data_IF_154322829135
#
_entry.id   IF_154322829135
#
_cell.length_a   1.000
_cell.length_b   1.000
_cell.length_c   1.000
_cell.angle_alpha   90.00
_cell.angle_beta   90.00
_cell.angle_gamma   90.00
#
_symmetry.space_group_name_H-M   'P 1'
#
loop_
_entity.id
_entity.type
_entity.pdbx_description
1 polymer ?
#
# COMPACT_ATOMS: atom_id res chain seq x y z
N UNK A 1 -13.42 0.81 -6.40
CA UNK A 1 -12.56 1.02 -7.38
C UNK A 1 -12.48 1.03 -8.91
N UNK A 2 -11.66 1.54 -9.40
CA UNK A 2 -11.52 1.87 -10.84
C UNK A 2 -11.51 0.49 -11.96
N UNK A 3 -11.76 0.27 -12.67
CA UNK A 3 -11.01 -0.64 -13.86
C UNK A 3 -9.81 -0.86 -13.57
N UNK A 4 -9.31 -0.04 -14.50
CA UNK A 4 -7.93 0.90 -14.89
C UNK A 4 -7.02 0.80 -13.96
N UNK A 5 -7.45 1.00 -12.53
CA UNK A 5 -6.73 1.07 -11.12
C UNK A 5 -6.31 -0.82 -10.72
N UNK A 6 -7.55 -1.62 -10.79
CA UNK A 6 -7.86 -3.14 -10.71
C UNK A 6 -6.30 -3.81 -11.77
N UNK A 7 -6.74 -3.21 -13.23
CA UNK A 7 -6.12 -3.73 -14.15
C UNK A 7 -4.26 -3.60 -13.86
N UNK A 8 -4.13 -2.08 -13.55
CA UNK A 8 -2.51 -1.76 -12.87
C UNK A 8 -2.03 -2.99 -12.11
N UNK A 9 -3.06 -3.10 -11.25
CA UNK A 9 -2.41 -4.24 -9.91
C UNK A 9 -2.37 -5.46 -10.74
N UNK A 10 -2.96 -5.96 -11.62
CA UNK A 10 -2.95 -7.35 -11.88
C UNK A 10 -1.34 -7.24 -13.07
N UNK A 11 -1.58 -6.22 -13.45
CA UNK A 11 -0.03 -6.02 -14.80
C UNK A 11 1.33 -5.50 -14.17
N UNK A 12 1.18 -4.70 -13.75
CA UNK A 12 2.34 -4.21 -12.87
C UNK A 12 3.01 -4.79 -11.93
N UNK A 13 2.28 -4.78 -10.87
CA UNK A 13 2.67 -5.63 -9.30
C UNK A 13 2.90 -7.28 -9.50
N UNK A 14 4.41 -7.51 -8.81
CA UNK A 14 4.73 -9.13 -8.89
C UNK A 14 3.89 -9.39 -7.31
N UNK A 15 3.60 -10.32 -7.39
CA UNK A 15 3.77 -11.48 -6.12
C UNK A 15 3.93 -11.00 -4.88
N UNK A 16 4.88 -10.66 -4.55
CA UNK A 16 5.43 -10.09 -3.16
C UNK A 16 4.65 -8.51 -2.89
N UNK A 17 4.79 -7.76 -4.26
CA UNK A 17 3.94 -6.12 -3.69
C UNK A 17 2.35 -6.85 -3.84
N UNK A 18 1.92 -7.18 -4.52
CA UNK A 18 0.73 -8.12 -4.15
C UNK A 18 0.16 -7.86 -2.84
N UNK A 19 1.31 -9.20 -2.24
CA UNK A 19 0.47 -9.53 -0.97
C UNK A 19 1.31 -8.06 0.17
N UNK A 20 1.97 -7.43 -0.03
CA UNK A 20 2.23 -6.20 0.36
C UNK A 20 0.80 -5.49 0.46
N UNK A 21 0.37 -4.80 -0.52
CA UNK A 21 -0.89 -4.15 -0.62
C UNK A 21 -1.94 -4.88 -0.50
N UNK A 22 -1.96 -6.33 -0.04
CA UNK A 22 -3.10 -6.58 0.50
C UNK A 22 -3.07 -6.52 1.80
N UNK A 23 -2.02 -6.45 2.63
CA UNK A 23 -1.64 -6.43 3.79
C UNK A 23 -1.84 -4.89 4.23
N UNK A 24 -1.48 -3.84 3.57
CA UNK A 24 -1.55 -2.18 3.86
C UNK A 24 -3.17 -1.85 3.48
N UNK A 25 -4.70 -2.88 2.80
CA UNK A 25 -5.29 -2.75 2.21
C UNK A 25 -6.35 -2.95 3.67
N UNK A 26 -5.54 -4.23 4.86
CA UNK A 26 -6.21 -4.62 5.49
C UNK A 26 -6.39 -3.61 7.16
N UNK A 27 -5.30 -2.98 6.89
CA UNK A 27 -4.93 -1.74 8.00
C UNK A 27 -5.68 -0.31 7.47
N UNK A 28 -6.64 -0.65 6.51
CA UNK A 28 -7.10 0.76 6.05
C UNK A 28 -8.08 1.21 6.66
N UNK A 29 -7.89 2.34 7.43
CA UNK A 29 -8.79 3.30 8.09
C UNK A 29 -9.85 4.39 7.72
N UNK A 30 -10.57 5.28 8.14
CA UNK A 30 -11.34 6.16 7.56
C UNK A 30 -10.26 7.44 6.63
N UNK A 31 -10.82 7.63 5.49
CA UNK A 31 -10.27 8.91 5.04
C UNK A 31 -9.16 7.75 4.13
N UNK A 32 -8.95 6.79 3.85
CA UNK A 32 -8.28 6.03 3.18
C UNK A 32 -6.66 6.24 3.93
N UNK A 33 -6.48 6.46 5.17
CA UNK A 33 -5.30 6.37 5.89
C UNK A 33 -4.89 4.69 6.16
N UNK A 34 -3.84 4.67 5.99
CA UNK A 34 -2.73 3.22 6.42
C UNK A 34 -1.26 3.61 6.97
N UNK A 35 -1.78 3.39 8.48
CA UNK A 35 -0.39 3.78 9.21
C UNK A 35 -0.08 2.08 9.89
N UNK A 36 0.61 1.24 9.31
CA UNK A 36 1.30 0.51 9.41
C UNK A 36 2.93 0.45 9.35
N UNK A 37 3.77 0.23 10.52
CA UNK A 37 4.94 -0.06 10.48
C UNK A 37 5.39 -1.06 9.62
N UNK A 38 6.57 -1.04 8.77
CA UNK A 38 6.35 -2.09 7.41
C UNK A 38 7.43 -3.32 8.20
N UNK A 39 8.08 -2.78 9.63
CA UNK A 39 8.64 -4.36 9.64
C UNK A 39 7.28 -5.31 10.58
N UNK A 40 6.57 -4.69 10.42
CA UNK A 40 4.70 -5.67 11.27
C UNK A 40 4.38 -6.84 9.88
N UNK A 41 4.74 -5.90 8.69
CA UNK A 41 4.02 -6.43 7.40
C UNK A 41 5.02 -7.14 7.09
N UNK A 42 6.22 -7.05 6.87
CA UNK A 42 7.63 -7.98 6.45
C UNK A 42 7.54 -9.25 7.59
N UNK A 43 7.00 -9.05 8.92
CA UNK A 43 6.78 -10.02 10.23
C UNK A 43 5.47 -11.05 9.76
N UNK A 44 4.26 -10.33 9.50
CA UNK A 44 3.15 -11.08 8.55
C UNK A 44 3.39 -11.89 7.71
N UNK A 45 4.13 -11.55 6.52
CA UNK A 45 4.28 -12.06 5.44
C UNK A 45 5.49 -12.75 6.15
N UNK A 46 6.40 -13.04 6.74
CA UNK A 46 7.66 -13.73 6.53
C UNK A 46 8.72 -13.32 5.88
N UNK A 47 8.68 -12.06 4.96
CA UNK A 47 9.39 -11.44 4.17
C UNK A 47 10.93 -10.53 5.03
N UNK A 48 11.79 -10.18 4.20
CA UNK A 48 12.64 -9.38 4.48
C UNK A 48 12.42 -7.93 4.64
N UNK A 49 12.08 -7.28 5.35
CA UNK A 49 12.23 -5.90 5.86
C UNK A 49 12.72 -4.65 4.35
N UNK A 50 13.43 -5.40 3.81
CA UNK A 50 13.57 -4.38 2.25
C UNK A 50 13.07 -5.06 0.97
N UNK A 51 12.38 -6.40 1.14
CA UNK A 51 11.56 -6.28 0.42
C UNK A 51 10.00 -6.22 0.29
N UNK A 52 9.97 -5.64 1.59
CA UNK A 52 8.72 -5.07 1.65
C UNK A 52 8.91 -3.61 1.62
N UNK A 53 10.03 -3.17 1.85
CA UNK A 53 10.37 -1.16 1.27
C UNK A 53 10.61 -1.09 0.24
N UNK A 54 10.61 -2.32 -0.57
CA UNK A 54 11.12 -1.95 -2.67
C UNK A 54 9.67 -1.93 -2.78
N UNK A 55 8.78 -2.79 -2.23
CA UNK A 55 7.63 -3.37 -2.22
C UNK A 55 6.38 -1.72 -2.65
N UNK A 56 6.91 -1.67 -1.47
CA UNK A 56 5.65 -0.09 -1.12
C UNK A 56 6.38 1.13 -1.92
N UNK A 57 7.84 1.02 -2.07
CA UNK A 57 8.04 2.35 -3.14
C UNK A 57 7.53 2.32 -4.38
N UNK A 58 7.45 0.67 -4.98
CA UNK A 58 6.91 0.82 -6.11
C UNK A 58 5.35 0.59 -6.13
N UNK A 59 4.79 0.83 -5.08
CA UNK A 59 3.09 0.46 -4.92
C UNK A 59 3.01 2.52 -4.64
N UNK A 60 4.02 3.05 -4.56
CA UNK A 60 3.81 4.88 -4.43
C UNK A 60 4.32 4.99 -6.18
N UNK A 61 5.26 5.03 -6.88
CA UNK A 61 5.91 4.97 -7.86
C UNK A 61 4.38 4.61 -9.40
N UNK A 62 3.59 3.24 -8.77
CA UNK A 62 2.94 3.24 -9.50
C UNK A 62 1.22 4.01 -8.88
N UNK A 63 1.50 4.89 -8.33
CA UNK A 63 0.54 5.48 -7.63
C UNK A 63 -0.92 4.47 -7.15
N UNK A 64 -0.75 3.83 -6.82
CA UNK A 64 -1.46 3.05 -5.83
C UNK A 64 -1.50 3.03 -4.47
N UNK A 65 -0.85 3.95 -3.93
CA UNK A 65 -0.23 4.50 -2.25
C UNK A 65 0.42 5.67 -2.72
N UNK A 66 -0.14 7.22 -1.90
CA UNK A 66 0.47 7.69 -1.66
C UNK A 66 1.23 8.26 0.02
N UNK A 67 2.71 8.76 -0.41
CA UNK A 67 2.94 8.87 1.10
C UNK A 67 2.71 10.42 1.86
N UNK A 68 2.08 9.69 3.07
CA UNK A 68 1.50 10.58 3.92
C UNK A 68 2.12 11.51 4.72
N UNK A 69 1.83 12.66 5.90
CA UNK A 69 2.93 12.83 6.60
C UNK A 69 3.06 12.19 7.25
N UNK A 70 5.01 12.39 7.80
CA UNK A 70 5.51 11.52 8.87
C UNK A 70 5.03 11.77 10.89
N UNK A 71 3.98 10.58 11.03
CA UNK A 71 3.62 10.82 12.50
C UNK A 71 4.76 10.20 13.37
N UNK A 72 5.41 10.68 13.80
CA UNK A 72 6.34 10.51 15.18
C UNK A 72 7.33 9.41 14.54
N UNK A 73 7.54 8.07 14.71
CA UNK A 73 9.03 7.44 13.80
C UNK A 73 8.48 6.76 12.62
N UNK A 74 6.83 6.52 12.36
CA UNK A 74 6.14 5.98 11.19
C UNK A 74 6.03 6.87 10.07
N UNK A 75 5.77 5.92 9.09
CA UNK A 75 5.72 6.74 7.70
C UNK A 75 3.74 6.12 7.60
N UNK A 76 3.04 7.02 7.31
CA UNK A 76 1.84 6.80 6.93
C UNK A 76 1.73 6.65 5.44
N UNK A 77 0.58 6.20 5.11
CA UNK A 77 0.21 5.99 3.92
C UNK A 77 -0.86 6.88 3.35
N UNK A 78 -1.47 6.77 2.28
CA UNK A 78 -3.06 6.93 1.96
C UNK A 78 -3.18 6.31 0.73
N UNK A 79 -4.22 5.14 0.41
CA UNK A 79 -4.87 4.57 -0.63
C UNK A 79 -4.87 5.87 -1.46
N UNK A 80 -4.58 5.43 -2.84
CA UNK A 80 -4.89 6.63 -3.88
C UNK A 80 -6.18 6.38 -4.12
N UNK A 81 -7.31 7.62 -3.93
CA UNK A 81 -8.59 7.68 -4.56
C UNK A 81 -9.28 7.01 -5.16
N UNK A 82 -8.22 6.95 -6.55
CA UNK A 82 -8.66 6.51 -7.89
C UNK A 82 -8.60 5.07 -7.77
N UNK A 83 -8.13 4.31 -6.86
CA UNK A 83 -7.67 2.90 -6.65
C UNK A 83 -8.95 2.73 -5.06
N UNK A 84 -9.28 3.69 -4.62
CA UNK A 84 -10.50 3.63 -3.52
C UNK A 84 -12.27 3.30 -4.02
N UNK A 85 -12.55 3.66 -3.19
CA UNK A 85 -14.53 4.27 -3.30
C UNK A 85 -14.13 5.54 -3.27
N UNK A 86 -15.14 6.07 -4.76
CA UNK A 86 -15.16 7.59 -5.17
C UNK A 86 -16.48 7.62 -4.21
N UNK A 87 -15.93 8.23 -3.24
CA UNK A 87 -16.84 9.75 -2.67
C UNK A 87 -17.29 10.30 -3.48
N UNK A 88 -18.67 10.53 -4.12
CA UNK A 88 -19.17 11.03 -5.52
C UNK A 88 -18.23 12.27 -5.28
#
# INVERSE_FOLDING_TARGET
MNQEALKIIATELNHEQTKVLMILLADLDYENYIQVAQIDVANALKMQKTNVSRAVKNLIEFGVILEGPKIGRSKTYRLNPQFGWKEQ
#
